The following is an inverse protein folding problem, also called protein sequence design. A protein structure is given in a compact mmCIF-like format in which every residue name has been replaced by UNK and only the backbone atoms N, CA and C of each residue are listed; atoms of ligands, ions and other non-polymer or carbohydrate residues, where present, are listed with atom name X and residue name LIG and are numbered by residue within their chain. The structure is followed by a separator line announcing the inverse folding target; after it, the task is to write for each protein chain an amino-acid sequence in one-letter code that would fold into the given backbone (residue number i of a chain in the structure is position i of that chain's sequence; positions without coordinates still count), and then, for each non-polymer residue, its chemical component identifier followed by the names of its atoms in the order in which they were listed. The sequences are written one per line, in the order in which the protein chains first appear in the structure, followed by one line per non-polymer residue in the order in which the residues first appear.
data_IF_349644525582
#
_entry.id   IF_349644525582
#
_cell.length_a   1.000
_cell.length_b   1.000
_cell.length_c   1.000
_cell.angle_alpha   90.00
_cell.angle_beta   90.00
_cell.angle_gamma   90.00
#
_symmetry.space_group_name_H-M   'P 1'
#
loop_
_entity.id
_entity.type
_entity.pdbx_description
1 polymer ?
#
# COMPACT_ATOMS: atom_id res chain seq x y z
N UNK A 1 -5.44 23.51 -7.74
CA UNK A 1 -4.85 21.87 -7.62
C UNK A 1 -6.68 21.13 -6.95
N UNK A 2 -6.57 19.84 -8.04
CA UNK A 2 -7.88 19.25 -7.87
C UNK A 2 -7.82 18.97 -6.71
N UNK A 3 -9.20 18.96 -5.55
CA UNK A 3 -9.14 18.13 -4.53
C UNK A 3 -9.92 16.94 -4.35
N UNK A 4 -9.54 15.75 -3.92
CA UNK A 4 -10.25 14.72 -3.90
C UNK A 4 -11.24 14.93 -2.60
N UNK A 5 -12.86 14.68 -2.82
CA UNK A 5 -13.35 14.37 -1.73
C UNK A 5 -13.13 13.32 -0.81
N UNK A 6 -12.98 13.40 0.83
CA UNK A 6 -12.60 12.49 1.78
C UNK A 6 -12.85 11.68 1.43
N UNK A 7 -14.96 11.46 1.18
CA UNK A 7 -16.04 10.34 0.85
C UNK A 7 -15.08 9.16 0.35
N UNK A 8 -14.66 9.64 -0.97
CA UNK A 8 -13.58 9.26 -2.16
C UNK A 8 -12.82 8.75 -1.79
N UNK A 9 -11.73 9.06 -0.78
CA UNK A 9 -10.20 8.75 -0.11
C UNK A 9 -10.86 7.50 0.93
N UNK A 10 -12.11 7.89 1.87
CA UNK A 10 -12.57 6.35 2.52
C UNK A 10 -13.11 5.57 1.70
N UNK A 11 -13.86 5.83 0.80
CA UNK A 11 -14.45 4.81 -0.01
C UNK A 11 -13.10 3.50 -0.61
N UNK A 12 -12.06 4.11 -1.11
CA UNK A 12 -11.29 3.62 -1.49
C UNK A 12 -10.51 2.82 -0.35
N UNK A 13 -10.38 3.11 0.45
CA UNK A 13 -9.71 2.69 2.36
C UNK A 13 -10.37 1.28 2.09
N UNK A 14 -11.62 1.29 2.37
CA UNK A 14 -12.77 0.82 2.46
C UNK A 14 -12.52 -0.37 1.33
N UNK A 15 -12.29 -0.52 0.13
CA UNK A 15 -12.45 -1.18 -0.70
C UNK A 15 -11.31 -2.21 -1.00
N UNK A 16 -9.99 -1.08 -1.22
CA UNK A 16 -8.70 -1.33 -1.12
C UNK A 16 -8.68 -2.55 -0.19
N UNK A 17 -7.88 -4.15 -0.14
CA UNK A 17 -6.75 -4.57 0.92
C UNK A 17 -5.45 -4.48 0.47
N UNK A 18 -4.53 -3.77 1.69
CA UNK A 18 -3.23 -3.02 1.25
C UNK A 18 -2.54 -4.85 1.15
N UNK A 19 -2.95 -5.94 1.42
CA UNK A 19 -2.20 -7.28 1.12
C UNK A 19 -2.46 -7.64 -0.41
N UNK A 20 -3.58 -6.90 -0.93
CA UNK A 20 -3.82 -7.35 -2.19
C UNK A 20 -2.90 -6.89 -3.08
N UNK A 21 -2.79 -5.29 -2.63
CA UNK A 21 -1.81 -4.08 -3.80
C UNK A 21 -0.76 -4.22 -3.34
N UNK A 22 -0.16 -4.50 -2.38
CA UNK A 22 1.30 -4.80 -2.27
C UNK A 22 1.44 -6.11 -3.01
N UNK A 23 0.52 -7.25 -2.97
CA UNK A 23 1.40 -8.45 -2.96
C UNK A 23 1.63 -8.65 -5.24
N UNK A 24 0.73 -7.42 -5.36
CA UNK A 24 1.13 -7.11 -6.58
C UNK A 24 2.69 -7.20 -7.37
N UNK A 25 3.30 -6.52 -6.62
CA UNK A 25 4.72 -6.02 -6.27
C UNK A 25 5.71 -7.00 -5.63
N UNK A 26 5.21 -7.17 -4.67
CA UNK A 26 5.91 -8.15 -3.75
C UNK A 26 5.53 -9.26 -3.22
N UNK A 27 6.65 -10.20 -3.28
CA UNK A 27 5.74 -11.85 -2.73
C UNK A 27 5.82 -11.93 -1.39
N UNK A 28 4.36 -11.84 -0.83
CA UNK A 28 4.00 -11.64 0.96
C UNK A 28 3.88 -13.44 0.68
N UNK A 29 4.27 -13.80 2.22
CA UNK A 29 3.95 -15.13 2.70
C UNK A 29 3.07 -14.95 4.01
N UNK A 30 2.13 -15.56 4.19
CA UNK A 30 1.15 -15.27 5.70
C UNK A 30 1.92 -16.03 6.62
N UNK A 31 2.02 -15.29 8.16
CA UNK A 31 2.45 -16.14 8.94
C UNK A 31 1.55 -15.79 9.80
N UNK A 32 0.86 -15.79 10.52
CA UNK A 32 -0.08 -16.04 11.55
C UNK A 32 -0.80 -14.80 11.05
N UNK A 33 -0.91 -13.78 11.82
CA UNK A 33 -1.94 -12.27 11.64
C UNK A 33 -1.48 -11.59 10.47
N UNK A 34 -0.27 -11.85 10.32
CA UNK A 34 0.66 -10.82 9.60
C UNK A 34 1.35 -11.21 7.66
N UNK A 35 1.82 -10.58 6.89
CA UNK A 35 2.01 -11.27 5.81
C UNK A 35 3.73 -10.67 5.57
N UNK A 36 4.54 -11.43 5.44
CA UNK A 36 5.75 -10.54 5.80
C UNK A 36 6.43 -11.12 4.09
N UNK A 37 7.39 -10.20 3.36
CA UNK A 37 8.29 -10.40 2.51
C UNK A 37 9.08 -9.81 2.21
N UNK A 38 9.99 -9.71 1.26
CA UNK A 38 11.45 -8.56 0.95
C UNK A 38 11.00 -7.28 0.45
N UNK A 39 11.37 -6.34 1.64
CA UNK A 39 11.14 -4.75 1.18
C UNK A 39 11.66 -4.37 -0.02
N UNK A 40 10.54 -4.00 -0.86
CA UNK A 40 11.53 -3.21 -2.27
C UNK A 40 11.79 -1.78 -2.34
N UNK A 41 11.72 -1.43 -1.09
CA UNK A 41 12.38 0.14 -1.15
C UNK A 41 13.85 0.16 -0.68
N UNK A 42 14.65 -1.06 -0.30
CA UNK A 42 16.32 -0.87 -0.03
C UNK A 42 16.64 -2.67 -0.36
N UNK A 43 17.90 -2.55 -0.88
CA UNK A 43 18.46 -3.73 -0.69
C UNK A 43 18.59 -5.21 0.09
N UNK A 44 17.46 -5.88 0.60
CA UNK A 44 17.46 -6.74 1.10
C UNK A 44 17.23 -8.13 0.95
N UNK A 45 17.47 -8.94 1.80
CA UNK A 45 17.86 -10.17 1.45
C UNK A 45 17.08 -11.35 2.69
N UNK A 46 16.26 -10.72 3.63
CA UNK A 46 15.72 -11.57 4.45
C UNK A 46 13.99 -10.69 4.53
N UNK A 47 13.17 -11.69 5.14
CA UNK A 47 11.72 -10.75 4.81
C UNK A 47 11.44 -9.90 5.89
N UNK A 48 11.78 -9.01 5.85
CA UNK A 48 11.77 -8.30 6.86
C UNK A 48 10.74 -7.31 6.25
N UNK A 49 9.89 -7.16 6.13
CA UNK A 49 9.32 -6.19 5.04
C UNK A 49 7.32 -7.05 5.79
N UNK A 50 6.81 -6.30 6.68
CA UNK A 50 5.69 -6.66 7.14
C UNK A 50 3.99 -6.10 6.98
N UNK A 51 3.24 -6.78 6.60
CA UNK A 51 1.85 -6.30 5.96
C UNK A 51 1.13 -6.41 6.69
N UNK A 52 -0.19 -5.47 7.67
CA UNK A 52 -0.89 -6.03 8.87
C UNK A 52 -2.30 -5.95 7.94
N UNK A 53 -3.31 -6.87 7.90
CA UNK A 53 -4.04 -7.03 6.90
C UNK A 53 -5.14 -6.29 7.66
N UNK A 54 -5.28 -6.43 9.54
CA UNK A 54 -6.43 -5.70 10.08
C UNK A 54 -5.82 -4.65 10.17
N UNK A 55 -5.07 -3.71 10.48
CA UNK A 55 -4.24 -2.75 10.31
C UNK A 55 -4.45 -2.05 8.82
N UNK A 56 -4.17 -2.47 7.73
CA UNK A 56 -4.50 -1.86 6.37
C UNK A 56 -2.82 -1.07 6.25
N UNK A 57 -2.16 -1.60 6.87
CA UNK A 57 -0.57 -0.88 6.98
C UNK A 57 0.87 -1.79 6.80
N UNK A 58 1.71 -1.42 6.49
CA UNK A 58 2.89 -1.86 5.90
C UNK A 58 3.93 -1.23 7.08
N UNK A 59 5.06 -1.97 7.25
CA UNK A 59 6.34 -1.62 7.99
C UNK A 59 7.51 -2.37 7.55
N UNK A 60 8.67 -1.68 7.30
CA UNK A 60 9.81 -2.53 7.36
C UNK A 60 10.54 -2.51 8.37
N UNK A 61 10.92 -3.42 8.73
CA UNK A 61 11.74 -3.96 10.13
C UNK A 61 13.31 -4.21 9.68
N UNK A 62 13.50 -3.97 8.26
CA UNK A 62 15.30 -3.98 8.18
C UNK A 62 15.91 -2.88 7.67
N UNK A 63 15.36 -1.64 8.60
CA UNK A 63 15.94 -0.25 9.00
C UNK A 63 15.88 0.59 7.87
N UNK A 64 15.04 0.36 6.73
CA UNK A 64 14.70 1.36 5.76
C UNK A 64 13.80 2.25 6.38
N UNK A 65 13.29 2.37 7.21
CA UNK A 65 12.03 2.99 7.76
C UNK A 65 10.60 3.41 7.18
N UNK A 66 10.44 2.42 5.68
CA UNK A 66 9.89 2.60 5.09
C UNK A 66 8.27 2.04 5.89
N UNK A 67 7.00 2.94 5.39
CA UNK A 67 5.43 2.57 6.46
C UNK A 67 4.58 3.18 6.21
N UNK A 68 3.24 2.67 6.14
CA UNK A 68 2.43 3.56 6.09
C UNK A 68 1.46 2.63 5.64
N UNK A 69 0.47 3.65 4.90
CA UNK A 69 -1.15 2.65 4.63
C UNK A 69 -0.70 2.73 2.74
N UNK A 70 -2.07 2.15 2.29
CA UNK A 70 -1.96 1.60 0.78
C UNK A 70 -1.59 2.62 0.08
N UNK A 71 -2.39 4.07 0.23
CA UNK A 71 -1.61 5.16 -0.61
C UNK A 71 0.26 5.34 -0.28
N UNK A 72 0.41 4.75 0.46
CA UNK A 72 1.48 5.40 1.12
C UNK A 72 2.40 4.04 0.20
N UNK A 73 1.82 3.50 -0.04
CA UNK A 73 2.91 2.24 -0.93
C UNK A 73 2.71 2.74 -2.30
N UNK A 74 2.03 2.95 -2.49
CA UNK A 74 1.91 3.44 -3.87
C UNK A 74 2.48 4.85 -4.39
N UNK A 75 2.68 5.79 -3.66
CA UNK A 75 3.08 6.97 -3.85
C UNK A 75 4.68 6.38 -4.16
N UNK A 76 5.33 5.43 -2.78
CA UNK A 76 6.60 5.16 -2.50
C UNK A 76 7.27 4.17 -3.33
N UNK A 77 6.51 3.77 -3.73
CA UNK A 77 6.82 2.33 -4.52
C UNK A 77 6.59 3.09 -6.38
N UNK A 78 5.81 3.49 -7.32
CA UNK A 78 6.06 3.84 -8.15
C UNK A 78 6.53 5.77 -8.45
N UNK A 79 6.77 6.34 -7.59
CA UNK A 79 7.19 8.17 -7.33
C UNK A 79 6.41 8.88 -7.40
N UNK A 80 4.98 8.56 -7.31
CA UNK A 80 3.93 9.59 -7.63
C UNK A 80 3.60 10.03 -6.36
N UNK A 81 2.85 10.97 -7.04
CA UNK A 81 2.21 12.43 -6.02
C UNK A 81 1.10 11.33 -5.44
N UNK A 82 0.08 12.15 -4.20
CA UNK A 82 -1.19 11.06 -3.32
C UNK A 82 -2.14 11.18 -4.43
N UNK A 83 -2.09 12.47 -5.19
CA UNK A 83 -3.07 12.48 -6.05
C UNK A 83 -2.96 11.14 -7.28
N UNK A 84 -1.95 10.99 -7.54
CA UNK A 84 -2.24 10.20 -8.96
C UNK A 84 -1.86 8.50 -7.96
N UNK A 85 -1.91 8.75 -6.67
CA UNK A 85 -2.08 7.09 -6.11
C UNK A 85 -3.22 6.90 -5.73
N UNK A 86 -4.15 7.93 -5.54
CA UNK A 86 -6.04 8.01 -5.56
C UNK A 86 -6.20 7.33 -6.88
N UNK A 87 -6.02 8.04 -8.04
CA UNK A 87 -6.38 7.67 -9.38
C UNK A 87 -6.00 6.28 -9.50
N UNK A 88 -4.96 5.92 -9.50
CA UNK A 88 -4.20 4.40 -9.86
C UNK A 88 -5.46 3.49 -8.48
N UNK A 89 -5.38 3.23 -6.98
CA UNK A 89 -6.51 2.51 -6.51
C UNK A 89 -7.61 3.13 -7.12
N UNK A 90 -8.28 4.25 -7.53
CA UNK A 90 -9.63 4.08 -7.75
C UNK A 90 -10.15 3.56 -8.84
N UNK A 91 -9.33 3.34 -10.10
CA UNK A 91 -9.23 2.48 -11.23
C UNK A 91 -9.07 1.58 -10.77
N UNK A 92 -8.21 0.31 -10.02
CA UNK A 92 -8.37 -0.54 -9.73
C UNK A 92 -9.35 -1.59 -9.03
N UNK A 93 -9.94 -0.59 -8.34
CA UNK A 93 -11.59 -0.94 -7.25
C UNK A 93 -12.60 -0.23 -8.17
N UNK A 94 -12.55 0.20 -9.37
CA UNK A 94 -13.73 0.78 -9.99
C UNK A 94 -14.54 1.55 -9.20
N UNK A 95 -14.19 2.80 -8.78
CA UNK A 95 -14.72 3.85 -7.78
C UNK A 95 -14.30 4.85 -9.04
N UNK A 96 -15.11 5.65 -9.00
CA UNK A 96 -15.79 6.91 -10.17
C UNK A 96 -15.08 8.11 -9.01
N UNK A 97 -14.17 8.77 -9.69
CA UNK A 97 -13.58 10.07 -9.13
C UNK A 97 -14.22 11.33 -10.67
N UNK A 98 -15.24 12.02 -9.48
CA UNK A 98 -15.65 13.07 -10.14
C UNK A 98 -15.21 14.59 -9.49
#
# INVERSE_FOLDING_TARGET
MPQIPQNIIDKIRDQADIVDVISREVELKRRGVNHFGICPFHDEKTPSFSVSQSKQIYKCFGGCDAGGNVFTFIMEFYKLTFFESVKILAERYNIILN
#
